data_IF_523227647206
#
_entry.id   IF_523227647206
#
_cell.length_a   1.000
_cell.length_b   1.000
_cell.length_c   1.000
_cell.angle_alpha   90.00
_cell.angle_beta   90.00
_cell.angle_gamma   90.00
#
_symmetry.space_group_name_H-M   'P 1'
#
loop_
_entity.id
_entity.type
_entity.pdbx_description
1 polymer ?
#
# COMPACT_ATOMS: atom_id res chain seq x y z
N UNK A 1 -24.45 -10.93 -19.11
CA UNK A 1 -23.45 -9.65 -18.93
C UNK A 1 -23.10 -9.27 -17.41
N UNK A 2 -21.67 -10.25 -17.13
CA UNK A 2 -20.76 -9.99 -15.93
C UNK A 2 -20.05 -9.24 -15.86
N UNK A 3 -19.75 -7.74 -15.51
CA UNK A 3 -19.39 -7.02 -15.11
C UNK A 3 -18.35 -7.15 -13.84
N UNK A 4 -16.92 -7.75 -14.26
CA UNK A 4 -16.31 -7.87 -13.47
C UNK A 4 -14.54 -6.85 -13.89
N UNK A 5 -15.02 -5.90 -12.54
CA UNK A 5 -13.87 -5.10 -12.62
C UNK A 5 -12.61 -5.53 -11.66
N UNK A 6 -11.61 -4.61 -12.23
CA UNK A 6 -10.00 -4.99 -12.27
C UNK A 6 -9.95 -5.75 -11.12
N UNK A 7 -9.44 -6.90 -10.99
CA UNK A 7 -9.07 -7.94 -10.19
C UNK A 7 -7.58 -7.93 -10.25
N UNK A 8 -6.68 -8.14 -8.71
CA UNK A 8 -5.76 -8.84 -8.57
C UNK A 8 -4.25 -7.92 -8.60
N UNK A 9 -4.25 -6.83 -7.52
CA UNK A 9 -3.02 -6.45 -7.52
C UNK A 9 -1.89 -6.97 -6.25
N UNK A 10 -0.79 -7.18 -6.91
CA UNK A 10 0.02 -8.12 -5.54
C UNK A 10 1.66 -7.09 -5.28
N UNK A 11 1.34 -7.63 -3.92
CA UNK A 11 2.86 -7.02 -3.38
C UNK A 11 3.97 -7.82 -3.44
N UNK A 12 5.31 -7.14 -3.69
CA UNK A 12 6.19 -7.80 -3.67
C UNK A 12 7.25 -7.55 -2.58
N UNK A 13 7.29 -8.42 -1.49
CA UNK A 13 7.81 -8.24 -0.10
C UNK A 13 9.23 -8.41 0.09
N UNK A 14 9.81 -8.84 -0.82
CA UNK A 14 11.71 -9.24 -0.92
C UNK A 14 12.35 -7.35 -0.71
N UNK A 15 11.33 -6.46 -1.04
CA UNK A 15 12.14 -4.85 -1.15
C UNK A 15 11.75 -4.62 0.55
N UNK A 16 11.29 -5.06 1.08
CA UNK A 16 10.75 -4.46 2.38
C UNK A 16 11.62 -5.45 3.70
N UNK A 17 11.83 -6.18 3.61
CA UNK A 17 12.46 -6.94 4.82
C UNK A 17 13.64 -6.14 5.56
N UNK A 18 14.41 -5.47 4.47
CA UNK A 18 15.79 -4.63 5.45
C UNK A 18 15.51 -3.52 5.61
N UNK A 19 14.38 -2.88 5.48
CA UNK A 19 13.99 -1.39 5.15
C UNK A 19 13.82 -0.77 6.88
N UNK A 20 14.57 0.12 7.58
CA UNK A 20 14.41 0.58 9.16
C UNK A 20 13.30 1.54 8.71
N UNK A 21 12.48 1.24 9.75
CA UNK A 21 11.36 3.13 9.97
C UNK A 21 11.88 4.16 9.98
N UNK A 22 12.89 3.76 10.62
CA UNK A 22 13.62 5.40 9.89
C UNK A 22 13.84 5.52 8.90
N UNK A 23 14.31 4.93 7.95
CA UNK A 23 14.26 5.13 6.56
C UNK A 23 13.10 5.40 5.64
N UNK A 24 11.98 4.67 6.19
CA UNK A 24 10.58 5.04 5.32
C UNK A 24 10.52 5.83 6.38
N UNK A 25 10.03 6.53 7.32
CA UNK A 25 9.91 7.90 8.00
C UNK A 25 10.74 9.09 6.84
N UNK A 26 11.91 8.79 6.92
CA UNK A 26 13.03 9.77 5.58
C UNK A 26 12.75 9.61 4.61
N UNK A 27 12.25 9.01 3.90
CA UNK A 27 11.43 8.85 2.19
C UNK A 27 10.22 9.05 2.35
N UNK A 28 9.21 8.90 3.41
CA UNK A 28 7.83 10.11 3.43
C UNK A 28 7.80 10.76 3.28
N UNK A 29 9.00 11.56 4.49
CA UNK A 29 9.06 12.99 4.58
C UNK A 29 9.96 13.96 3.05
N UNK A 30 10.42 13.38 2.77
CA UNK A 30 11.38 13.62 1.28
C UNK A 30 10.62 13.39 0.01
N UNK A 31 9.41 12.50 -0.14
CA UNK A 31 8.35 12.23 -1.14
C UNK A 31 7.38 13.06 -0.86
N UNK A 32 6.42 13.34 0.17
CA UNK A 32 5.49 13.57 0.49
C UNK A 32 4.77 14.91 -0.38
N UNK A 33 6.05 16.20 -0.15
CA UNK A 33 5.61 17.29 -0.78
C UNK A 33 5.59 16.66 -2.97
N UNK A 34 5.94 15.77 -3.41
CA UNK A 34 5.33 15.14 -4.61
C UNK A 34 4.19 14.83 -4.79
N UNK A 35 3.86 14.16 -4.01
CA UNK A 35 2.25 13.79 -3.95
C UNK A 35 1.06 14.35 -3.18
N UNK A 36 1.21 15.88 -2.96
CA UNK A 36 0.20 16.69 -1.97
C UNK A 36 0.12 16.11 -0.66
N UNK A 37 0.89 15.01 -0.13
CA UNK A 37 0.63 14.77 1.33
C UNK A 37 1.48 15.28 1.98
N UNK A 38 0.87 15.98 3.32
CA UNK A 38 1.72 16.19 4.94
C UNK A 38 2.27 15.10 5.51
N UNK A 39 3.34 15.06 5.53
CA UNK A 39 3.86 14.20 6.57
C UNK A 39 3.74 14.26 8.03
N UNK A 40 2.77 13.94 8.58
CA UNK A 40 2.12 14.34 10.07
C UNK A 40 2.46 13.01 10.57
N UNK A 41 2.54 13.43 11.73
CA UNK A 41 2.50 12.00 12.51
C UNK A 41 1.54 11.32 12.66
N UNK A 42 0.56 11.29 11.93
CA UNK A 42 -0.93 10.58 11.48
C UNK A 42 -0.61 9.98 9.97
N UNK A 43 0.14 10.32 9.26
CA UNK A 43 0.43 9.78 8.00
C UNK A 43 1.24 8.67 8.54
N UNK A 44 2.63 9.06 9.65
CA UNK A 44 3.91 8.30 9.61
C UNK A 44 3.15 6.68 10.37
N UNK A 45 2.00 7.44 11.14
CA UNK A 45 1.49 6.43 11.94
C UNK A 45 0.60 5.02 10.91
N UNK A 46 0.44 5.74 10.03
CA UNK A 46 -1.07 4.73 9.15
C UNK A 46 0.45 3.75 8.44
N UNK A 47 1.43 4.78 7.93
CA UNK A 47 2.71 3.94 7.32
C UNK A 47 3.06 2.67 8.11
N UNK A 48 3.72 3.16 9.30
CA UNK A 48 4.19 2.59 10.89
C UNK A 48 3.11 1.43 10.81
N UNK A 49 2.18 1.17 10.65
CA UNK A 49 0.97 0.21 10.76
C UNK A 49 1.33 -0.69 9.72
N UNK A 50 0.85 -0.33 8.49
CA UNK A 50 1.13 -1.11 7.50
C UNK A 50 2.21 -1.76 7.20
N UNK A 51 3.59 -0.91 7.44
CA UNK A 51 4.73 -1.93 7.53
C UNK A 51 4.96 -2.99 8.34
N UNK A 52 4.42 -2.78 9.43
CA UNK A 52 4.66 -3.52 10.44
C UNK A 52 3.76 -4.78 10.03
N UNK A 53 2.80 -4.86 9.75
CA UNK A 53 1.53 -5.63 9.03
C UNK A 53 2.45 -6.51 8.09
N UNK A 54 3.08 -5.70 6.96
CA UNK A 54 4.18 -6.37 6.46
C UNK A 54 5.04 -7.36 6.99
N UNK A 55 5.82 -7.00 7.66
CA UNK A 55 6.72 -7.42 8.36
C UNK A 55 6.28 -8.76 9.45
N UNK A 56 5.43 -8.48 9.55
CA UNK A 56 4.37 -9.78 10.39
C UNK A 56 3.73 -10.93 9.81
N UNK A 57 3.82 -10.74 8.49
CA UNK A 57 3.47 -11.68 7.29
C UNK A 57 4.19 -11.92 5.98
N UNK A 58 5.77 -11.77 6.22
CA UNK A 58 6.54 -11.73 5.05
C UNK A 58 6.95 -12.71 4.48
N UNK A 59 7.05 -14.26 5.95
CA UNK A 59 7.15 -15.52 6.15
C UNK A 59 6.07 -16.62 4.94
N UNK A 60 4.69 -15.67 4.72
CA UNK A 60 3.90 -16.44 3.91
C UNK A 60 4.20 -16.09 2.36
N UNK A 61 4.64 -17.47 1.83
CA UNK A 61 4.98 -17.20 0.45
C UNK A 61 4.15 -17.03 -0.37
N UNK A 62 2.94 -16.48 0.05
CA UNK A 62 1.43 -16.26 -0.70
C UNK A 62 1.55 -14.81 -0.82
N UNK A 63 1.69 -14.18 -2.09
CA UNK A 63 0.95 -12.88 -2.70
C UNK A 63 0.29 -12.01 -1.52
N UNK A 64 -0.47 -11.33 -0.55
CA UNK A 64 -1.10 -10.85 -0.14
C UNK A 64 -1.43 -10.20 -0.94
N UNK A 65 -3.37 -9.72 -1.35
CA UNK A 65 -3.76 -9.28 -2.43
C UNK A 65 -4.63 -7.80 -1.52
N UNK A 66 -3.75 -6.78 -2.18
CA UNK A 66 -4.17 -5.86 -1.97
C UNK A 66 -5.43 -5.24 -1.23
N UNK A 67 -7.10 -5.73 -1.72
CA UNK A 67 -7.87 -5.86 -0.99
C UNK A 67 -8.00 -5.89 0.58
N UNK A 68 -6.42 -7.32 0.97
CA UNK A 68 -6.26 -6.93 2.30
C UNK A 68 -5.44 -6.18 3.22
N UNK A 69 -4.84 -5.57 2.43
CA UNK A 69 -4.25 -4.10 2.91
C UNK A 69 -4.84 -2.85 3.30
N UNK A 70 -6.27 -3.13 2.41
CA UNK A 70 -7.12 -1.89 2.47
C UNK A 70 -7.51 -2.24 3.55
N UNK A 71 -8.22 -3.37 3.60
CA UNK A 71 -9.19 -3.69 4.86
C UNK A 71 -8.35 -3.60 6.34
N UNK A 72 -7.15 -4.24 6.31
CA UNK A 72 -6.16 -4.59 7.31
C UNK A 72 -6.65 -2.73 8.17
N UNK A 73 -5.88 -1.66 6.82
CA UNK A 73 -6.17 -0.44 7.77
C UNK A 73 -7.24 -0.12 7.94
N UNK A 74 -8.24 -0.33 7.32
CA UNK A 74 -9.94 0.42 7.67
C UNK A 74 -10.07 0.05 9.31
N UNK A 75 -10.00 -1.29 9.17
CA UNK A 75 -10.16 -1.66 10.88
C UNK A 75 -8.75 -1.46 11.76
N UNK A 76 -7.85 -1.42 11.35
CA UNK A 76 -6.93 -0.91 11.78
C UNK A 76 -6.85 0.75 12.84
N UNK A 77 -7.72 1.79 11.68
CA UNK A 77 -8.19 3.00 11.79
C UNK A 77 -9.22 3.17 11.91
N UNK A 78 -10.32 1.84 12.15
CA UNK A 78 -11.70 2.15 12.29
C UNK A 78 -11.75 3.06 12.94
N UNK A 79 -11.02 3.54 14.55
CA UNK A 79 -11.64 3.87 15.68
C UNK A 79 -11.34 5.80 15.30
N UNK A 80 -10.57 6.10 14.26
CA UNK A 80 -10.40 7.11 13.94
C UNK A 80 -11.33 7.60 12.85
N UNK A 81 -12.22 6.58 11.99
CA UNK A 81 -13.26 7.01 11.14
C UNK A 81 -12.78 6.10 9.87
N UNK A 82 -11.90 4.89 9.87
CA UNK A 82 -11.66 4.09 8.70
C UNK A 82 -10.81 4.53 7.33
N UNK A 83 -11.72 4.19 6.48
CA UNK A 83 -11.58 4.43 5.64
C UNK A 83 -11.74 6.06 4.87
N UNK A 84 -13.11 6.59 5.93
CA UNK A 84 -12.82 8.22 5.74
C UNK A 84 -11.42 8.79 6.10
N UNK A 85 -10.67 8.30 7.58
CA UNK A 85 -9.65 8.84 8.10
C UNK A 85 -8.70 9.01 6.81
N UNK A 86 -8.37 7.68 6.48
CA UNK A 86 -7.43 7.28 5.37
C UNK A 86 -7.68 8.47 4.66
N UNK A 87 -8.37 8.63 3.83
CA UNK A 87 -9.00 9.32 2.46
C UNK A 87 -8.29 10.75 2.97
N UNK A 88 -9.12 11.38 4.06
CA UNK A 88 -8.56 12.92 4.51
C UNK A 88 -7.35 13.27 4.57
N UNK A 89 -6.35 11.45 5.27
CA UNK A 89 -4.62 11.85 4.67
C UNK A 89 -4.27 11.62 3.59
N UNK A 90 -4.43 11.01 2.84
CA UNK A 90 -4.05 10.39 1.38
C UNK A 90 -4.75 10.74 -0.04
N UNK A 91 -4.99 12.32 0.06
CA UNK A 91 -5.91 12.77 -0.91
C UNK A 91 -5.54 12.51 -2.41
N UNK A 92 -4.81 11.53 -2.76
CA UNK A 92 -4.37 11.88 -4.43
C UNK A 92 -5.18 10.82 -5.31
N UNK A 93 -6.18 10.87 -5.03
CA UNK A 93 -7.10 9.38 -6.37
C UNK A 93 -6.72 8.38 -6.62
N UNK A 94 -5.39 8.06 -6.01
CA UNK A 94 -4.36 6.63 -6.46
C UNK A 94 -4.44 5.43 -5.67
N UNK A 95 -5.34 5.90 -4.59
CA UNK A 95 -5.43 5.00 -3.56
C UNK A 95 -4.48 5.02 -1.80
N UNK A 96 -4.96 4.53 -0.98
CA UNK A 96 -4.52 4.38 0.02
C UNK A 96 -3.09 3.59 -0.17
N UNK A 97 -3.04 2.58 -0.51
CA UNK A 97 -2.08 1.65 -0.69
C UNK A 97 -0.46 2.36 -1.86
N UNK A 98 -1.02 2.29 -2.78
CA UNK A 98 -0.14 3.03 -4.21
C UNK A 98 0.00 4.52 -3.57
N UNK A 99 -0.54 5.02 -2.99
CA UNK A 99 0.15 6.62 -2.00
C UNK A 99 1.12 6.04 -1.04
N UNK A 100 1.13 5.27 -0.45
CA UNK A 100 1.99 4.71 0.90
C UNK A 100 3.00 4.02 0.01
N UNK A 101 3.11 3.34 -0.87
CA UNK A 101 4.12 2.79 -1.71
C UNK A 101 4.89 3.90 -2.51
N UNK A 102 3.96 4.73 -2.79
CA UNK A 102 5.07 6.12 -3.59
C UNK A 102 5.97 6.45 -2.63
N UNK A 103 5.10 6.89 -1.09
CA UNK A 103 6.09 7.72 0.00
C UNK A 103 6.72 6.99 0.29
N UNK A 104 6.78 5.97 0.74
CA UNK A 104 7.53 4.93 0.72
C UNK A 104 9.38 4.46 -0.21
N UNK A 105 9.08 4.97 -1.45
CA UNK A 105 9.95 4.65 -2.22
C UNK A 105 9.66 3.03 -2.34
N UNK A 106 8.99 2.39 -2.01
CA UNK A 106 8.59 0.94 -2.47
C UNK A 106 8.19 0.82 -3.88
N UNK A 107 8.62 -0.68 -4.31
CA UNK A 107 8.27 -0.89 -5.97
C UNK A 107 6.78 -0.78 -5.94
N UNK A 108 6.05 -0.19 -6.89
CA UNK A 108 4.92 -0.43 -7.41
C UNK A 108 4.37 -1.51 -7.24
N UNK A 109 2.93 -1.74 -6.87
CA UNK A 109 2.00 -2.57 -6.72
C UNK A 109 1.58 -3.87 -7.90
N UNK A 110 2.27 -4.69 -8.31
CA UNK A 110 2.17 -5.56 -9.65
C UNK A 110 0.88 -5.77 -9.99
N UNK A 111 0.32 -5.15 -11.07
CA UNK A 111 -1.10 -6.06 -11.64
C UNK A 111 -0.70 -7.29 -12.11
N UNK A 112 -1.30 -8.11 -11.61
CA UNK A 112 -1.41 -9.37 -12.71
C UNK A 112 -1.96 -8.97 -13.91
N UNK A 113 -0.64 -8.57 -14.58
CA UNK A 113 -1.07 -8.82 -16.03
C UNK A 113 -1.47 -10.43 -16.42
N UNK A 114 -3.21 -10.88 -16.79
CA UNK A 114 -3.18 -12.44 -16.72
C UNK A 114 -1.96 -12.81 -18.13
N UNK A 115 -1.36 -14.27 -17.28
CA UNK A 115 -0.98 -14.83 -18.01
C UNK A 115 -1.64 -15.52 -19.07
N UNK A 116 -2.73 -15.57 -19.54
CA UNK A 116 -3.69 -16.06 -19.96
C UNK A 116 -4.12 -15.75 -21.76
N UNK A 117 -3.26 -14.69 -21.90
CA UNK A 117 -3.61 -14.55 -23.49
C UNK A 117 -2.41 -14.90 -24.55
N UNK A 118 -2.18 -16.17 -24.33
CA UNK A 118 -1.49 -17.11 -25.39
C UNK A 118 -1.61 -16.52 -26.79
N UNK A 119 -0.52 -15.69 -27.27
CA UNK A 119 -0.92 -15.43 -29.00
C UNK A 119 0.39 -16.52 -28.99
N UNK A 120 -0.84 -17.76 -29.61
CA UNK A 120 -0.33 -18.32 -30.91
C UNK A 120 -0.31 -17.67 -32.14
N UNK A 121 1.07 -17.73 -32.58
CA UNK A 121 1.47 -16.91 -33.64
C UNK A 121 1.56 -18.26 -34.94
#
# INVERSE_FOLDING_TARGET
MSNLGPKNERLLYHSIEDVSLTEIHQRVKQNAASLNVTPSAAVLEVVDTLFKYYQENTDNDQSQEIHNDVRFLDQAFAHKGGSKYLEELFPTGQGVIRTIHALAGLPPLQMDVDKGLGTAL
#
